data_IF_890436229751
#
_entry.id   IF_890436229751
#
_cell.length_a   1.000
_cell.length_b   1.000
_cell.length_c   1.000
_cell.angle_alpha   90.00
_cell.angle_beta   90.00
_cell.angle_gamma   90.00
#
_symmetry.space_group_name_H-M   'P 1'
#
loop_
_entity.id
_entity.type
_entity.pdbx_description
1 polymer ?
#
# COMPACT_ATOMS: atom_id res chain seq x y z
N UNK A 1 -41.61 19.21 -39.72
CA UNK A 1 -42.93 18.52 -39.08
C UNK A 1 -43.73 18.31 -40.56
N UNK A 2 -44.25 16.85 -40.88
CA UNK A 2 -44.75 15.93 -40.08
C UNK A 2 -44.09 14.57 -40.07
N UNK A 3 -44.47 13.43 -39.50
CA UNK A 3 -44.90 12.96 -38.22
C UNK A 3 -45.30 11.14 -38.40
N UNK A 4 -44.82 10.74 -37.25
CA UNK A 4 -45.60 9.82 -36.82
C UNK A 4 -46.34 8.75 -37.53
N UNK A 5 -45.51 7.71 -38.13
CA UNK A 5 -46.36 6.50 -38.81
C UNK A 5 -45.07 5.20 -38.16
N UNK A 6 -44.15 4.71 -37.61
CA UNK A 6 -43.41 4.09 -37.52
C UNK A 6 -43.47 3.15 -35.58
N UNK A 7 -43.86 3.94 -35.02
CA UNK A 7 -43.92 3.82 -33.52
C UNK A 7 -45.10 2.94 -33.09
N UNK A 8 -45.66 2.21 -34.05
CA UNK A 8 -47.08 1.82 -33.56
C UNK A 8 -46.78 -0.18 -33.52
N UNK A 9 -45.50 -0.37 -33.91
CA UNK A 9 -45.11 -1.83 -34.09
C UNK A 9 -44.81 -3.10 -32.88
N UNK A 10 -44.10 -2.39 -31.96
CA UNK A 10 -43.47 -2.63 -30.64
C UNK A 10 -44.34 -2.35 -29.72
N UNK A 11 -45.57 -1.79 -29.37
CA UNK A 11 -46.54 -1.92 -28.17
C UNK A 11 -47.48 -3.16 -28.14
N UNK A 12 -47.37 -4.50 -28.12
CA UNK A 12 -48.01 -5.89 -27.90
C UNK A 12 -47.47 -6.87 -27.90
N UNK A 13 -46.20 -6.79 -27.42
CA UNK A 13 -45.36 -8.34 -26.78
C UNK A 13 -45.03 -8.18 -25.48
N UNK A 14 -45.81 -7.75 -24.01
CA UNK A 14 -45.60 -8.12 -23.30
C UNK A 14 -46.74 -7.82 -22.13
N UNK A 15 -47.53 -9.17 -22.83
CA UNK A 15 -48.93 -9.05 -21.45
C UNK A 15 -48.52 -10.34 -21.06
N UNK A 16 -47.98 -10.38 -19.98
CA UNK A 16 -47.64 -11.92 -19.39
C UNK A 16 -46.83 -12.32 -18.37
N UNK A 17 -46.16 -11.44 -17.97
CA UNK A 17 -45.21 -11.25 -16.50
C UNK A 17 -45.53 -10.49 -15.66
N UNK A 18 -46.29 -11.05 -14.74
CA UNK A 18 -46.46 -9.97 -13.38
C UNK A 18 -45.46 -9.95 -12.53
N UNK A 19 -45.65 -8.34 -12.68
CA UNK A 19 -44.57 -7.58 -11.89
C UNK A 19 -44.57 -7.82 -10.45
N UNK A 20 -43.56 -8.19 -9.62
CA UNK A 20 -43.73 -8.47 -8.40
C UNK A 20 -43.80 -7.46 -7.80
N UNK A 21 -45.18 -7.65 -6.40
CA UNK A 21 -45.51 -6.44 -6.09
C UNK A 21 -44.56 -5.62 -5.52
N UNK A 22 -45.14 -4.26 -5.42
CA UNK A 22 -43.69 -2.78 -5.67
C UNK A 22 -43.62 -3.09 -3.72
N UNK A 23 -42.63 -4.16 -3.17
CA UNK A 23 -42.56 -3.71 -1.99
C UNK A 23 -42.01 -2.22 -1.77
N UNK A 24 -43.14 -1.60 -0.85
CA UNK A 24 -42.29 -0.40 -0.25
C UNK A 24 -41.61 -0.36 0.50
N UNK A 25 -40.05 -0.29 0.28
CA UNK A 25 -39.46 0.00 0.73
C UNK A 25 -39.43 1.19 1.85
N UNK A 26 -39.70 0.73 2.96
CA UNK A 26 -39.93 1.67 4.31
C UNK A 26 -38.45 2.35 3.96
N UNK A 27 -38.64 3.29 4.04
CA UNK A 27 -37.62 4.12 4.58
C UNK A 27 -37.03 4.18 5.65
N UNK A 28 -35.55 3.39 5.60
CA UNK A 28 -34.61 3.49 7.30
C UNK A 28 -34.44 4.48 7.52
N UNK A 29 -34.73 5.19 8.59
CA UNK A 29 -34.23 6.22 9.12
C UNK A 29 -32.74 5.82 8.92
N UNK A 30 -32.31 6.39 8.32
CA UNK A 30 -30.76 6.49 7.74
C UNK A 30 -30.19 7.11 9.39
N UNK A 31 -29.66 6.33 9.99
CA UNK A 31 -28.89 7.05 11.66
C UNK A 31 -27.89 7.79 10.59
N UNK A 32 -27.68 9.16 11.29
CA UNK A 32 -26.68 9.82 10.40
C UNK A 32 -25.25 10.45 10.96
N UNK A 33 -25.13 8.66 12.31
CA UNK A 33 -24.10 8.52 12.66
C UNK A 33 -23.21 7.16 11.69
N UNK A 34 -21.97 7.03 12.20
CA UNK A 34 -21.17 5.59 11.71
C UNK A 34 -22.11 4.61 12.46
N UNK A 35 -22.39 3.50 12.70
CA UNK A 35 -22.03 2.32 13.45
C UNK A 35 -22.12 0.74 12.45
N UNK A 36 -21.03 0.20 13.54
CA UNK A 36 -20.68 -1.46 12.67
C UNK A 36 -22.46 -1.99 11.60
N UNK A 37 -23.05 -1.97 12.35
CA UNK A 37 -24.39 -2.70 11.39
C UNK A 37 -24.64 -1.72 10.12
N UNK A 38 -23.99 -0.47 9.61
CA UNK A 38 -24.53 0.55 8.57
C UNK A 38 -23.12 0.95 7.68
N UNK A 39 -21.30 0.59 8.08
CA UNK A 39 -20.71 0.39 7.32
C UNK A 39 -20.82 -0.79 6.59
N UNK A 40 -19.74 -0.44 5.75
CA UNK A 40 -19.50 -1.47 4.53
C UNK A 40 -19.67 -2.77 5.15
N UNK A 41 -20.34 -4.09 4.97
CA UNK A 41 -20.19 -5.32 5.19
C UNK A 41 -18.71 -6.05 5.24
N UNK A 42 -17.76 -5.88 4.08
CA UNK A 42 -16.62 -6.05 3.24
C UNK A 42 -15.78 -6.18 4.77
N UNK A 43 -15.73 -4.61 5.13
CA UNK A 43 -15.18 -4.63 6.66
C UNK A 43 -14.79 -4.90 7.59
N UNK A 44 -16.21 -5.23 8.05
CA UNK A 44 -16.80 -5.40 8.99
C UNK A 44 -16.05 -7.36 9.15
N UNK A 45 -16.17 -7.97 7.45
CA UNK A 45 -15.60 -9.43 7.53
C UNK A 45 -14.25 -9.76 7.32
N UNK A 46 -13.68 -8.79 7.31
CA UNK A 46 -12.54 -8.60 6.91
C UNK A 46 -11.47 -8.58 8.56
N UNK A 47 -10.54 -9.65 8.32
CA UNK A 47 -10.29 -10.13 9.26
C UNK A 47 -7.97 -9.96 9.36
N UNK A 48 -7.94 -9.14 10.27
CA UNK A 48 -6.23 -8.81 10.10
C UNK A 48 -6.07 -9.86 11.13
N UNK A 49 -5.32 -11.20 10.63
CA UNK A 49 -4.35 -11.96 11.73
C UNK A 49 -3.50 -11.60 12.48
N UNK A 50 -2.68 -10.52 11.79
CA UNK A 50 -1.32 -10.04 12.40
C UNK A 50 -1.40 -9.15 13.48
N UNK A 51 -2.33 -8.40 13.57
CA UNK A 51 -2.76 -7.42 14.18
C UNK A 51 -3.85 -7.90 15.56
N UNK A 52 -3.94 -9.43 15.95
CA UNK A 52 -4.78 -10.05 16.78
C UNK A 52 -4.83 -10.26 18.48
N UNK A 53 -5.74 -10.80 18.59
CA UNK A 53 -5.80 -10.85 20.11
C UNK A 53 -4.47 -10.80 20.76
N UNK A 54 -3.15 -12.24 20.25
CA UNK A 54 -2.18 -12.24 20.29
C UNK A 54 -1.22 -11.05 20.80
N UNK A 55 -1.27 -10.49 19.70
CA UNK A 55 -0.28 -9.00 19.94
C UNK A 55 -0.90 -7.90 20.85
N UNK A 56 -2.15 -7.84 20.80
CA UNK A 56 -2.94 -7.05 21.94
C UNK A 56 -2.76 -7.49 23.32
N UNK A 57 -2.33 -8.73 23.93
CA UNK A 57 -1.92 -9.92 24.72
C UNK A 57 -0.32 -9.35 25.33
N UNK A 58 0.06 -9.65 24.36
CA UNK A 58 1.56 -9.46 24.21
C UNK A 58 1.86 -7.98 25.01
N UNK A 59 1.22 -6.84 24.23
CA UNK A 59 1.20 -5.42 24.31
C UNK A 59 0.82 -4.97 26.08
N UNK A 60 -0.20 -6.08 26.49
CA UNK A 60 -0.39 -6.05 28.04
C UNK A 60 0.34 -6.42 28.82
N UNK A 61 0.83 -7.99 28.44
CA UNK A 61 1.96 -8.38 29.62
C UNK A 61 3.26 -7.12 29.35
N UNK A 62 3.68 -6.55 28.06
CA UNK A 62 4.52 -5.83 28.33
C UNK A 62 4.28 -4.59 29.39
N UNK A 63 3.21 -4.06 29.91
CA UNK A 63 2.92 -3.19 30.39
C UNK A 63 2.98 -3.45 31.58
N UNK A 64 2.57 -4.72 31.82
CA UNK A 64 2.26 -5.41 32.78
C UNK A 64 4.02 -5.02 33.64
N UNK A 65 5.09 -5.61 33.02
CA UNK A 65 6.29 -5.84 33.49
C UNK A 65 6.82 -4.28 33.66
N UNK A 66 6.42 -3.46 32.92
CA UNK A 66 7.00 -2.06 33.15
C UNK A 66 6.30 -1.04 34.57
N UNK A 67 5.20 -2.03 34.88
CA UNK A 67 4.20 -1.87 36.03
C UNK A 67 5.11 -2.73 37.58
N UNK A 68 6.32 -3.78 37.17
CA UNK A 68 6.81 -4.74 38.25
C UNK A 68 6.15 -5.96 38.27
N UNK A 69 4.93 -6.34 37.94
CA UNK A 69 4.02 -7.87 37.78
C UNK A 69 5.15 -8.72 37.51
N UNK A 70 5.54 -9.67 38.20
CA UNK A 70 6.10 -10.56 38.18
C UNK A 70 5.71 -11.87 37.32
N UNK A 71 6.54 -12.14 36.70
CA UNK A 71 5.77 -13.25 35.29
C UNK A 71 6.80 -14.30 35.31
N UNK A 72 6.65 -15.82 35.11
CA UNK A 72 7.33 -16.85 35.14
C UNK A 72 8.34 -16.74 33.62
N UNK A 73 8.22 -15.83 33.23
CA UNK A 73 9.48 -15.27 32.26
C UNK A 73 10.04 -13.71 32.10
N UNK A 74 11.18 -13.68 31.88
CA UNK A 74 11.54 -12.07 32.71
C UNK A 74 10.68 -11.41 31.11
N UNK A 75 10.66 -11.85 29.94
CA UNK A 75 10.54 -10.81 28.74
C UNK A 75 9.73 -11.52 27.71
N UNK A 76 9.74 -10.32 26.71
CA UNK A 76 8.55 -10.68 25.40
C UNK A 76 9.68 -10.69 24.18
N UNK A 77 9.34 -12.05 23.40
CA UNK A 77 9.86 -11.60 22.22
C UNK A 77 8.62 -11.74 21.26
N UNK A 78 8.77 -10.83 20.44
CA UNK A 78 8.21 -10.53 19.50
C UNK A 78 8.61 -11.13 18.12
N UNK A 79 7.89 -12.94 18.01
CA UNK A 79 8.35 -13.35 16.78
C UNK A 79 6.76 -13.91 15.91
N UNK A 80 6.12 -12.75 15.58
CA UNK A 80 4.86 -12.95 15.06
C UNK A 80 5.05 -11.80 13.95
N UNK A 81 5.82 -11.17 13.86
CA UNK A 81 6.11 -10.31 12.64
C UNK A 81 7.81 -10.24 11.75
N UNK A 82 8.06 -10.55 10.91
CA UNK A 82 9.51 -9.84 10.26
C UNK A 82 9.68 -9.09 10.55
N UNK A 83 10.15 -8.04 11.69
CA UNK A 83 10.95 -7.09 11.70
C UNK A 83 12.75 -7.37 12.07
N UNK A 84 12.69 -7.38 10.92
CA UNK A 84 14.68 -7.80 11.09
C UNK A 84 15.18 -7.06 11.84
N UNK A 85 14.66 -5.69 11.49
CA UNK A 85 15.68 -4.80 11.98
C UNK A 85 14.95 -4.45 13.68
N UNK A 86 14.33 -4.08 14.04
CA UNK A 86 13.59 -4.17 15.37
C UNK A 86 14.03 -5.35 16.02
N UNK A 87 14.32 -6.66 15.67
CA UNK A 87 15.44 -7.52 16.32
C UNK A 87 16.82 -7.58 15.84
N UNK A 88 17.66 -6.75 15.74
CA UNK A 88 18.52 -6.15 16.00
C UNK A 88 19.61 -6.20 14.44
N UNK A 89 19.29 -6.61 13.62
CA UNK A 89 19.59 -6.92 12.63
C UNK A 89 20.25 -5.13 11.89
N UNK A 90 21.58 -5.20 11.69
CA UNK A 90 22.15 -3.84 11.56
C UNK A 90 21.55 -3.07 10.07
N UNK A 91 21.40 -2.19 9.56
CA UNK A 91 20.66 -1.49 8.61
C UNK A 91 22.02 -1.16 7.41
N UNK A 92 21.79 -1.80 6.22
CA UNK A 92 22.57 -2.08 5.25
C UNK A 92 23.06 -0.41 4.79
N UNK A 93 24.86 -0.22 4.78
CA UNK A 93 25.38 1.21 4.82
C UNK A 93 25.07 2.01 3.30
N UNK A 94 25.05 1.18 2.66
CA UNK A 94 25.23 1.87 1.05
C UNK A 94 23.51 2.20 0.85
N UNK A 95 22.46 1.58 1.57
CA UNK A 95 21.09 1.57 1.26
C UNK A 95 21.25 3.00 2.38
N UNK A 96 21.96 3.35 3.37
CA UNK A 96 21.14 4.48 4.11
C UNK A 96 22.47 5.72 3.30
N UNK A 97 23.67 5.66 3.04
CA UNK A 97 24.66 6.47 2.31
C UNK A 97 23.59 7.37 1.16
N UNK A 98 23.15 6.32 0.08
CA UNK A 98 22.25 7.05 -0.94
C UNK A 98 20.86 7.30 -0.59
N UNK A 99 20.25 6.84 -0.04
CA UNK A 99 18.88 7.59 0.82
C UNK A 99 19.27 8.98 1.80
N UNK A 100 20.08 9.04 2.25
CA UNK A 100 20.91 10.60 2.73
C UNK A 100 20.87 11.50 2.04
N UNK A 101 21.68 10.85 0.78
CA UNK A 101 22.04 12.03 -0.15
C UNK A 101 21.05 12.58 -0.99
N UNK A 102 19.92 11.50 -1.07
CA UNK A 102 18.89 12.28 -2.30
C UNK A 102 17.28 12.78 -1.07
N UNK A 103 17.67 12.39 0.15
CA UNK A 103 16.92 13.44 1.16
C UNK A 103 17.72 15.08 1.00
N UNK A 104 19.24 15.08 1.60
CA UNK A 104 20.05 16.05 1.73
C UNK A 104 21.35 16.10 0.13
N UNK A 105 20.71 16.69 -0.77
CA UNK A 105 21.43 16.84 -1.62
C UNK A 105 22.97 17.35 -1.73
N UNK A 106 23.14 18.62 -0.33
CA UNK A 106 24.36 18.55 -0.41
C UNK A 106 25.21 17.95 0.21
N UNK A 107 25.31 16.62 0.53
CA UNK A 107 25.94 15.43 0.72
C UNK A 107 26.76 15.05 -0.31
N UNK A 108 26.47 15.51 -1.35
CA UNK A 108 27.12 14.97 -2.63
C UNK A 108 28.44 15.64 -2.38
N UNK A 109 28.75 16.51 -1.82
CA UNK A 109 30.34 17.11 -1.70
C UNK A 109 30.52 17.16 -0.61
N UNK A 110 30.33 15.74 0.43
CA UNK A 110 30.93 15.54 1.62
C UNK A 110 31.90 14.23 1.51
N UNK A 111 33.38 14.65 1.28
CA UNK A 111 34.07 13.64 1.06
C UNK A 111 33.98 12.36 2.67
N UNK A 112 33.20 12.00 2.96
CA UNK A 112 32.91 10.82 3.64
C UNK A 112 31.58 10.00 3.22
N UNK A 113 31.64 10.36 2.31
CA UNK A 113 30.34 9.24 1.41
C UNK A 113 30.98 8.64 0.06
N UNK A 114 30.87 7.74 -0.03
CA UNK A 114 31.65 6.87 -1.25
C UNK A 114 31.53 7.22 -2.11
N UNK A 115 31.98 7.35 -3.58
CA UNK A 115 31.78 7.76 -4.94
C UNK A 115 30.12 7.34 -5.76
N UNK A 116 30.48 6.06 -5.41
CA UNK A 116 29.11 4.81 -5.78
C UNK A 116 27.73 5.48 -5.30
N UNK A 117 27.90 5.67 -4.04
CA UNK A 117 26.56 6.32 -3.31
C UNK A 117 26.39 7.32 -3.84
N UNK A 118 27.43 8.29 -4.00
CA UNK A 118 27.20 9.51 -4.77
C UNK A 118 26.58 9.53 -5.85
N UNK A 119 27.28 8.70 -6.77
CA UNK A 119 26.25 8.38 -8.43
C UNK A 119 25.12 7.89 -7.92
N UNK A 120 24.88 6.47 -7.56
CA UNK A 120 23.28 6.51 -7.43
C UNK A 120 22.69 7.45 -7.19
N UNK A 121 22.81 7.97 -6.15
CA UNK A 121 22.31 9.20 -5.62
C UNK A 121 22.28 10.50 -6.93
N UNK A 122 23.05 10.98 -7.64
CA UNK A 122 22.60 11.90 -9.11
C UNK A 122 21.95 11.08 -9.83
N UNK A 123 22.06 9.47 -10.29
CA UNK A 123 21.34 8.79 -10.91
C UNK A 123 19.98 8.81 -10.71
N UNK A 124 19.63 9.07 -9.40
CA UNK A 124 18.21 9.27 -8.97
C UNK A 124 17.18 10.29 -9.11
N UNK A 125 18.10 11.71 -8.78
CA UNK A 125 17.49 12.86 -8.53
C UNK A 125 17.77 13.30 -9.69
N UNK A 126 18.54 13.21 -10.84
CA UNK A 126 18.47 13.41 -12.52
C UNK A 126 17.26 13.04 -12.71
N UNK A 127 16.75 11.88 -12.42
CA UNK A 127 15.24 11.15 -13.04
C UNK A 127 14.07 11.78 -12.38
N UNK A 128 14.22 12.56 -11.19
CA UNK A 128 13.38 13.30 -10.54
C UNK A 128 13.01 14.40 -10.97
N UNK A 129 11.56 15.53 -11.23
CA UNK A 129 11.37 16.18 -11.88
C UNK A 129 11.87 17.98 -10.84
N UNK A 130 12.96 18.49 -11.39
CA UNK A 130 13.40 19.20 -10.31
C UNK A 130 14.55 18.93 -9.24
N UNK A 131 14.87 17.33 -9.64
CA UNK A 131 16.20 17.25 -8.62
C UNK A 131 15.63 16.99 -7.39
N UNK A 132 14.47 16.65 -7.20
CA UNK A 132 13.94 16.42 -5.99
C UNK A 132 13.14 15.18 -5.83
N UNK A 133 13.43 14.62 -4.67
CA UNK A 133 12.18 13.35 -4.65
C UNK A 133 11.17 13.48 -3.74
N UNK A 134 10.99 14.81 -3.45
CA UNK A 134 9.47 15.09 -2.78
C UNK A 134 8.90 15.46 -4.18
N UNK A 135 9.34 15.21 -5.73
CA UNK A 135 8.41 15.49 -6.85
C UNK A 135 7.44 14.24 -6.89
N UNK A 136 6.10 14.56 -7.55
CA UNK A 136 5.39 13.43 -7.91
C UNK A 136 6.06 12.91 -9.35
N UNK A 137 6.05 11.32 -9.07
CA UNK A 137 6.22 10.47 -9.86
C UNK A 137 5.20 9.98 -11.30
N UNK A 138 5.56 9.63 -11.83
CA UNK A 138 4.54 9.20 -12.73
C UNK A 138 4.11 7.97 -12.41
N UNK A 139 2.77 7.52 -12.61
CA UNK A 139 1.46 6.45 -12.04
C UNK A 139 2.44 5.06 -11.80
N UNK A 140 3.15 4.59 -12.05
CA UNK A 140 3.97 3.05 -12.63
C UNK A 140 5.62 3.72 -11.66
N UNK A 141 5.88 4.45 -11.16
CA UNK A 141 6.91 5.06 -10.30
C UNK A 141 7.85 5.26 -11.18
N UNK A 142 9.24 5.71 -10.84
CA UNK A 142 10.07 6.39 -11.68
C UNK A 142 10.91 5.63 -12.45
N UNK A 143 10.96 5.91 -13.36
CA UNK A 143 11.61 5.03 -14.85
C UNK A 143 13.20 4.57 -14.77
N UNK A 144 14.06 4.91 -14.14
CA UNK A 144 15.11 4.91 -13.55
C UNK A 144 15.65 3.78 -12.69
N UNK A 145 14.59 4.00 -11.63
CA UNK A 145 14.25 2.49 -10.50
C UNK A 145 13.56 1.68 -11.43
N UNK A 146 12.93 1.42 -12.18
CA UNK A 146 12.27 0.65 -13.04
C UNK A 146 13.02 -0.51 -13.78
N UNK A 147 13.73 0.34 -14.25
CA UNK A 147 15.15 -0.05 -15.51
C UNK A 147 15.84 -0.83 -14.53
N UNK A 148 16.00 -0.52 -13.56
CA UNK A 148 17.38 -1.19 -12.31
C UNK A 148 16.84 -2.49 -11.70
N UNK A 149 15.59 -2.14 -11.55
CA UNK A 149 14.64 -3.58 -11.19
C UNK A 149 14.50 -4.38 -11.87
N UNK A 150 14.25 -3.83 -13.72
CA UNK A 150 14.34 -5.49 -14.31
C UNK A 150 15.60 -5.47 -14.89
N UNK A 151 16.43 -5.00 -14.61
CA UNK A 151 17.80 -5.40 -14.71
C UNK A 151 18.33 -6.46 -13.85
N UNK A 152 17.82 -6.27 -12.59
CA UNK A 152 18.28 -6.81 -11.05
C UNK A 152 17.26 -8.43 -11.76
N UNK A 153 16.34 -8.89 -11.55
CA UNK A 153 15.66 -9.86 -11.96
C UNK A 153 15.93 -10.35 -13.57
N UNK A 154 16.47 -9.86 -14.33
CA UNK A 154 17.13 -10.48 -15.08
C UNK A 154 18.65 -10.89 -15.31
N UNK A 155 19.24 -10.27 -14.24
CA UNK A 155 20.66 -10.66 -14.04
C UNK A 155 20.09 -12.01 -13.05
N UNK A 156 19.42 -11.81 -12.10
CA UNK A 156 19.07 -13.02 -11.07
C UNK A 156 18.55 -14.31 -11.62
N UNK A 157 17.95 -14.72 -12.71
CA UNK A 157 17.12 -15.22 -13.07
C UNK A 157 17.35 -15.81 -14.47
N UNK A 158 18.54 -14.97 -15.11
CA UNK A 158 19.00 -14.98 -16.74
C UNK A 158 17.92 -15.36 -17.80
N UNK A 159 16.96 -14.61 -17.78
CA UNK A 159 15.60 -14.31 -18.70
C UNK A 159 15.21 -12.71 -18.74
N UNK A 160 15.50 -12.19 -19.83
CA UNK A 160 14.97 -11.12 -19.89
C UNK A 160 13.73 -10.33 -19.56
N UNK A 161 13.84 -9.10 -19.21
CA UNK A 161 12.34 -8.43 -17.61
C UNK A 161 12.58 -6.83 -18.92
N UNK A 162 11.52 -7.08 -19.13
CA UNK A 162 10.13 -5.48 -19.48
C UNK A 162 10.51 -4.67 -18.34
N UNK A 163 11.45 -3.37 -18.67
CA UNK A 163 10.96 -2.52 -17.40
C UNK A 163 9.51 -1.96 -17.38
N UNK A 164 8.80 -2.10 -18.19
CA UNK A 164 7.59 -1.63 -18.91
C UNK A 164 6.65 -2.47 -17.90
N UNK A 165 6.91 -3.53 -17.74
CA UNK A 165 6.13 -4.50 -16.89
C UNK A 165 6.08 -4.12 -15.24
N UNK A 166 7.16 -3.44 -15.12
CA UNK A 166 7.36 -3.56 -13.27
C UNK A 166 6.76 -2.09 -12.78
N UNK A 167 5.66 -2.09 -11.88
CA UNK A 167 4.89 -0.75 -11.25
C UNK A 167 5.77 -0.94 -9.86
N UNK A 168 6.04 -0.07 -9.33
CA UNK A 168 6.46 0.11 -8.23
C UNK A 168 5.51 0.84 -6.98
N UNK A 169 4.94 0.02 -5.98
CA UNK A 169 4.42 0.22 -5.42
C UNK A 169 4.57 1.17 -3.92
N UNK A 170 3.61 1.75 -2.79
CA UNK A 170 3.93 1.88 -1.61
C UNK A 170 3.16 1.31 -0.35
#
# INVERSE_FOLDING_TARGET
>A
MPAISHLKSFQNRFIGLQLPAFVRTTATEHKHFLTLDNINPNVTRMKDPVRGSLVARAAQLEKEFKNGVKKPFKEIINLDISDCQAMGQPPMTFIRQVISIVFYPPLLDDPRFPDDAKQRARTILKACRGGSIGSYTDEIGIEIIRKHAAKFIEKRDGIPCNWEDITLCG
#
